data_IF_247750166925
#
_entry.id   IF_247750166925
#
_cell.length_a   1.000
_cell.length_b   1.000
_cell.length_c   1.000
_cell.angle_alpha   90.00
_cell.angle_beta   90.00
_cell.angle_gamma   90.00
#
_symmetry.space_group_name_H-M   'P 1'
#
loop_
_entity.id
_entity.type
_entity.pdbx_description
1 polymer ?
#
# COMPACT_ATOMS: atom_id res chain seq x y z
N UNK A 1 3.14 -7.63 20.37
CA UNK A 1 2.66 -6.23 19.75
C UNK A 1 0.86 -6.41 19.54
N UNK A 2 0.63 -5.24 19.76
CA UNK A 2 -0.89 -5.10 19.80
C UNK A 2 -1.06 -4.20 19.10
N UNK A 3 -1.76 -5.38 17.94
CA UNK A 3 -1.56 -3.88 16.27
C UNK A 3 -3.14 -3.10 16.59
N UNK A 4 -3.97 -3.34 18.11
CA UNK A 4 -5.37 -3.04 17.79
C UNK A 4 -5.12 -1.33 18.87
N UNK A 5 -4.15 -1.42 19.60
CA UNK A 5 -3.06 0.00 19.62
C UNK A 5 -2.56 1.14 19.35
N UNK A 6 -2.65 2.21 19.90
CA UNK A 6 -2.34 3.62 19.20
C UNK A 6 -3.59 4.38 18.46
N UNK A 7 -3.17 5.93 17.79
CA UNK A 7 -3.67 6.47 17.23
C UNK A 7 -3.95 6.17 16.18
N UNK A 8 -3.09 5.01 14.96
CA UNK A 8 -3.48 4.78 14.15
C UNK A 8 -4.49 3.93 13.25
N UNK A 9 -4.79 2.93 14.71
CA UNK A 9 -6.44 2.41 14.17
C UNK A 9 -7.34 2.56 15.86
N UNK A 10 -7.27 3.99 16.34
CA UNK A 10 -8.45 4.30 16.96
C UNK A 10 -9.80 4.11 16.38
N UNK A 11 -10.94 3.70 17.05
CA UNK A 11 -11.85 3.42 16.67
C UNK A 11 -12.20 2.23 15.92
N UNK A 12 -11.27 1.26 15.07
CA UNK A 12 -11.44 0.08 14.74
C UNK A 12 -11.89 -1.11 16.12
N UNK A 13 -12.72 -1.73 16.19
CA UNK A 13 -13.23 -2.43 16.97
C UNK A 13 -11.58 -3.09 17.20
N UNK A 14 -11.62 -3.87 18.58
CA UNK A 14 -10.61 -5.11 18.88
C UNK A 14 -10.75 -5.67 17.96
N UNK A 15 -10.28 -6.76 17.00
CA UNK A 15 -10.36 -7.99 16.79
C UNK A 15 -10.95 -7.81 15.14
N UNK A 16 -10.59 -6.77 14.75
CA UNK A 16 -11.18 -6.63 13.16
C UNK A 16 -9.78 -7.01 12.59
N UNK A 17 -8.79 -6.79 12.80
CA UNK A 17 -7.52 -7.33 12.33
C UNK A 17 -7.16 -8.44 12.50
N UNK A 18 -7.05 -9.67 11.21
CA UNK A 18 -6.76 -10.53 11.01
C UNK A 18 -5.58 -10.67 10.54
N UNK A 19 -5.01 -9.64 9.79
CA UNK A 19 -3.79 -10.19 8.87
C UNK A 19 -2.82 -8.48 9.09
N UNK A 20 -1.78 -9.03 8.80
CA UNK A 20 -0.38 -7.83 8.37
C UNK A 20 -0.09 -8.41 7.07
N UNK A 21 -0.49 -7.66 6.18
CA UNK A 21 0.55 -7.42 4.84
C UNK A 21 1.86 -6.68 5.36
N UNK A 22 3.00 -7.65 4.68
CA UNK A 22 4.30 -7.01 4.63
C UNK A 22 4.75 -6.84 3.45
N UNK A 23 5.24 -5.59 3.06
CA UNK A 23 5.94 -5.07 2.45
C UNK A 23 7.29 -4.39 2.44
N UNK A 24 8.19 -3.82 1.29
CA UNK A 24 9.02 -3.53 1.28
C UNK A 24 9.26 -2.11 0.04
N UNK A 25 10.22 -1.63 0.03
CA UNK A 25 10.45 -0.37 -0.68
C UNK A 25 11.54 -0.92 -1.62
N UNK A 26 11.67 -0.66 -3.10
CA UNK A 26 12.74 -0.99 -3.91
C UNK A 26 12.89 0.49 -4.94
N UNK A 27 14.38 1.10 -4.70
CA UNK A 27 14.17 2.45 -5.13
C UNK A 27 14.41 1.67 -6.77
N UNK A 28 14.21 2.77 -7.13
CA UNK A 28 14.19 2.40 -8.81
C UNK A 28 15.31 2.95 -9.58
N UNK A 29 15.98 1.85 -10.37
CA UNK A 29 17.42 1.39 -10.33
C UNK A 29 17.60 2.41 -11.95
N UNK A 30 16.40 2.91 -12.35
CA UNK A 30 17.18 3.70 -13.96
C UNK A 30 16.41 4.67 -13.84
N UNK A 31 17.11 6.08 -13.57
CA UNK A 31 16.73 7.82 -13.58
C UNK A 31 15.76 8.01 -13.31
N UNK A 32 15.13 7.29 -12.36
CA UNK A 32 13.76 8.01 -11.67
C UNK A 32 14.00 8.84 -9.93
N UNK A 33 14.85 9.15 -10.14
CA UNK A 33 15.00 9.84 -8.99
C UNK A 33 14.91 11.17 -9.03
N UNK A 34 13.86 11.69 -8.17
CA UNK A 34 14.06 13.29 -7.49
C UNK A 34 12.28 13.32 -7.74
N UNK A 35 11.53 14.60 -7.89
CA UNK A 35 10.27 14.99 -7.80
C UNK A 35 9.42 15.04 -9.42
N UNK A 36 10.67 13.89 -9.82
CA UNK A 36 10.01 13.91 -11.12
C UNK A 36 9.42 12.16 -11.43
N UNK A 37 9.46 11.21 -10.32
CA UNK A 37 9.38 10.13 -10.28
C UNK A 37 7.97 9.73 -10.90
N UNK A 38 8.44 8.57 -11.74
CA UNK A 38 7.21 7.86 -12.81
C UNK A 38 6.63 6.66 -12.23
N UNK A 39 6.96 6.28 -11.11
CA UNK A 39 6.33 5.29 -10.55
C UNK A 39 4.98 5.11 -10.24
N UNK A 40 4.24 6.79 -9.98
CA UNK A 40 2.89 6.56 -9.77
C UNK A 40 2.55 8.00 -10.02
N UNK A 41 1.48 8.26 -10.16
CA UNK A 41 0.88 9.66 -10.38
C UNK A 41 0.57 10.72 -8.95
N UNK A 42 1.51 11.21 -7.99
CA UNK A 42 1.59 11.69 -7.00
C UNK A 42 1.93 11.36 -6.13
N UNK A 43 1.96 9.66 -6.50
CA UNK A 43 2.98 9.21 -5.72
C UNK A 43 3.93 8.97 -5.30
N UNK A 44 4.97 8.02 -4.56
CA UNK A 44 6.23 7.93 -4.18
C UNK A 44 7.14 7.37 -4.75
N UNK A 45 8.44 7.18 -5.06
CA UNK A 45 9.49 7.34 -5.49
C UNK A 45 9.84 5.81 -5.08
N UNK A 46 9.38 5.61 -5.15
CA UNK A 46 9.98 3.87 -4.53
C UNK A 46 8.68 3.00 -5.02
N UNK A 47 9.04 1.59 -5.64
CA UNK A 47 8.54 0.44 -5.85
C UNK A 47 7.99 -0.21 -4.37
N UNK A 48 6.61 -0.11 -4.23
CA UNK A 48 6.12 -1.35 -3.12
C UNK A 48 6.42 -2.87 -3.95
N UNK A 49 6.94 -3.58 -3.31
CA UNK A 49 6.97 -4.87 -3.10
C UNK A 49 6.17 -5.45 -1.93
N UNK A 50 5.34 -6.35 -2.19
CA UNK A 50 4.64 -7.32 -1.08
C UNK A 50 5.33 -8.63 -1.34
N UNK A 51 6.44 -8.71 0.17
CA UNK A 51 6.53 -9.77 0.75
C UNK A 51 5.73 -10.62 0.82
N UNK A 52 4.75 -11.02 1.56
CA UNK A 52 3.60 -11.88 1.91
C UNK A 52 2.73 -11.45 3.27
N UNK A 53 2.41 -12.10 3.82
CA UNK A 53 1.40 -11.73 5.21
C UNK A 53 1.93 -12.46 6.11
N UNK A 54 1.03 -12.14 7.38
CA UNK A 54 1.01 -13.02 8.41
C UNK A 54 -0.27 -12.92 9.34
N UNK A 55 -0.34 -13.98 10.26
CA UNK A 55 -1.66 -13.79 11.30
C UNK A 55 -1.69 -12.83 12.32
N UNK A 56 -2.55 -12.43 12.45
CA UNK A 56 -3.01 -12.00 13.90
C UNK A 56 -3.79 -12.49 14.99
N UNK A 57 -3.05 -12.74 16.25
CA UNK A 57 -3.86 -13.18 17.22
C UNK A 57 -4.99 -12.66 17.66
N UNK A 58 -6.32 -13.17 18.32
CA UNK A 58 -7.53 -12.52 18.88
C UNK A 58 -7.35 -11.64 19.90
N UNK A 59 -6.06 -11.59 19.90
CA UNK A 59 -5.78 -10.21 21.35
C UNK A 59 -4.84 -8.93 20.47
N UNK A 60 -5.12 -9.37 19.08
CA UNK A 60 -4.52 -7.96 18.29
C UNK A 60 -2.66 -8.43 18.17
N UNK A 61 -2.02 -9.57 19.10
CA UNK A 61 -0.49 -9.61 18.75
C UNK A 61 -0.20 -10.25 17.87
N UNK A 62 0.95 -10.12 17.41
CA UNK A 62 1.50 -10.77 16.15
C UNK A 62 2.68 -11.25 16.28
N UNK A 63 4.00 -11.95 16.47
CA UNK A 63 5.01 -11.94 16.13
C UNK A 63 5.97 -13.41 14.86
N UNK A 64 6.75 -12.27 14.52
CA UNK A 64 7.30 -12.63 12.73
C UNK A 64 8.30 -12.31 12.26
N UNK A 65 9.06 -12.59 11.44
CA UNK A 65 10.46 -13.02 10.45
C UNK A 65 10.48 -11.85 9.75
N UNK A 66 11.34 -10.97 9.58
CA UNK A 66 11.54 -9.79 8.58
C UNK A 66 12.83 -10.51 7.93
N UNK A 67 12.92 -10.14 6.80
CA UNK A 67 14.28 -9.67 6.05
C UNK A 67 15.31 -9.09 6.77
N UNK A 68 16.39 -9.18 7.16
CA UNK A 68 16.93 -8.20 7.91
C UNK A 68 17.96 -7.14 6.57
N UNK A 69 17.73 -5.77 7.04
CA UNK A 69 18.57 -4.68 6.50
C UNK A 69 17.50 -4.22 5.27
N UNK A 70 16.62 -4.95 5.24
CA UNK A 70 15.35 -4.41 4.30
C UNK A 70 14.26 -3.28 5.06
N UNK A 71 14.44 -2.50 4.63
CA UNK A 71 13.13 -1.67 4.72
C UNK A 71 11.85 -1.92 4.79
N UNK A 72 11.20 -2.25 5.67
CA UNK A 72 9.85 -2.82 6.09
C UNK A 72 8.78 -2.12 6.31
N UNK A 73 7.32 -2.04 5.13
CA UNK A 73 6.73 -1.40 5.98
C UNK A 73 5.10 -2.13 6.08
N UNK A 74 4.22 -1.98 6.90
CA UNK A 74 3.29 -2.92 7.49
C UNK A 74 1.43 -2.62 7.04
N UNK A 75 0.45 -3.18 6.25
CA UNK A 75 -0.30 -2.84 6.71
C UNK A 75 -1.61 -3.66 6.99
N UNK A 76 -2.40 -3.19 8.11
CA UNK A 76 -3.05 -3.81 8.79
C UNK A 76 -4.33 -4.33 8.12
N UNK A 77 -5.13 -5.59 8.15
CA UNK A 77 -6.08 -6.18 7.05
C UNK A 77 -6.92 -6.50 7.91
N UNK A 78 -8.41 -6.73 7.13
CA UNK A 78 -9.48 -6.81 8.20
C UNK A 78 -9.65 -8.30 7.35
N UNK A 79 -10.75 -8.87 7.58
CA UNK A 79 -10.77 -10.40 7.25
C UNK A 79 -11.46 -10.85 5.97
N UNK A 80 -11.53 -9.72 4.95
CA UNK A 80 -11.76 -9.52 3.02
C UNK A 80 -10.43 -9.55 2.88
N UNK A 81 -9.37 -9.30 3.90
CA UNK A 81 -8.00 -8.92 2.95
C UNK A 81 -7.65 -7.42 3.06
N UNK A 82 -8.55 -6.36 3.14
CA UNK A 82 -8.77 -5.05 2.86
C UNK A 82 -7.63 -4.07 3.77
N UNK A 83 -7.39 -2.81 3.52
CA UNK A 83 -6.46 -2.18 4.03
C UNK A 83 -6.57 -1.58 5.14
N UNK A 84 -6.69 -1.50 6.60
CA UNK A 84 -7.66 -0.68 7.65
C UNK A 84 -6.80 0.60 7.78
N UNK A 85 -5.34 0.67 7.42
CA UNK A 85 -4.67 1.56 7.26
C UNK A 85 -3.27 1.16 6.54
N UNK A 86 -2.36 2.52 6.41
CA UNK A 86 -1.30 2.20 5.58
C UNK A 86 0.26 3.01 6.53
N UNK A 87 0.83 2.19 6.77
CA UNK A 87 2.33 2.82 6.57
C UNK A 87 3.07 3.39 6.05
N UNK A 88 3.01 4.51 5.99
CA UNK A 88 3.91 5.60 5.13
C UNK A 88 5.02 5.50 4.91
N UNK A 89 5.80 5.25 6.40
CA UNK A 89 7.49 4.87 6.81
C UNK A 89 7.35 3.78 6.67
N UNK A 90 8.91 3.06 6.85
CA UNK A 90 9.21 1.75 7.04
C UNK A 90 10.42 1.83 8.00
N UNK A 91 10.25 0.79 9.39
CA UNK A 91 11.35 0.43 9.88
C UNK A 91 12.52 -0.80 9.53
N UNK A 92 13.64 -1.05 9.84
CA UNK A 92 14.77 -2.49 9.54
C UNK A 92 15.38 -2.25 10.54
N UNK A 93 15.54 -3.57 10.33
CA UNK A 93 15.56 -5.02 11.70
C UNK A 93 17.40 -5.37 11.27
N UNK A 94 17.74 -5.45 11.94
CA UNK A 94 19.59 -5.87 12.01
C UNK A 94 19.54 -7.65 12.11
N UNK A 95 20.67 -8.29 11.51
CA UNK A 95 20.60 -9.52 11.79
C UNK A 95 19.99 -10.10 13.12
N UNK A 96 19.16 -10.74 13.40
CA UNK A 96 19.36 -11.34 14.90
C UNK A 96 18.48 -10.32 16.06
N UNK A 97 18.58 -8.74 15.43
CA UNK A 97 17.36 -7.90 16.17
C UNK A 97 16.25 -8.49 16.52
N UNK A 98 15.33 -7.73 17.60
CA UNK A 98 14.44 -8.24 17.74
C UNK A 98 13.73 -6.54 18.21
N UNK A 99 12.39 -6.37 16.95
CA UNK A 99 11.95 -4.91 17.19
C UNK A 99 10.63 -5.27 17.77
N UNK A 100 10.28 -4.23 18.62
CA UNK A 100 8.57 -4.32 19.27
C UNK A 100 8.30 -2.82 18.98
N UNK A 101 7.31 -3.33 18.45
CA UNK A 101 6.07 -1.83 18.28
C UNK A 101 4.67 -1.97 18.89
N UNK A 102 4.21 -1.10 19.54
CA UNK A 102 2.80 -0.95 19.98
C UNK A 102 1.76 -0.45 19.72
N UNK A 103 0.96 -1.09 18.92
CA UNK A 103 0.01 -0.43 18.33
C UNK A 103 0.14 0.37 16.76
N UNK A 104 -0.37 0.56 15.72
CA UNK A 104 -0.24 1.16 14.55
C UNK A 104 -0.23 2.90 15.16
N UNK A 105 1.20 3.58 15.14
CA UNK A 105 1.50 5.11 15.21
C UNK A 105 1.42 5.23 17.15
N UNK A 106 2.51 4.86 17.69
CA UNK A 106 2.41 5.13 19.12
C UNK A 106 2.77 6.95 19.19
N UNK A 107 1.84 7.53 20.17
CA UNK A 107 2.25 8.76 21.19
C UNK A 107 3.86 7.92 21.87
N UNK A 108 4.68 9.22 21.47
CA UNK A 108 6.00 9.29 21.98
C UNK A 108 5.96 9.84 23.12
N UNK A 109 5.13 10.04 23.98
CA UNK A 109 4.97 10.34 25.21
C UNK A 109 3.88 9.34 26.22
N UNK A 110 3.57 7.57 24.96
CA UNK A 110 2.96 7.18 25.71
C UNK A 110 4.12 5.65 26.25
N UNK A 111 3.85 5.33 27.47
CA UNK A 111 4.75 3.85 27.93
C UNK A 111 3.78 2.97 27.75
N UNK A 112 3.62 1.61 27.18
CA UNK A 112 3.61 0.81 26.75
C UNK A 112 3.03 -0.42 28.18
N UNK A 113 1.39 -0.29 28.43
CA UNK A 113 1.08 -0.91 29.57
C UNK A 113 1.56 -2.30 29.48
N UNK A 114 2.48 -2.99 30.37
CA UNK A 114 3.08 -4.34 30.13
C UNK A 114 1.80 -5.41 30.33
N UNK A 115 1.77 -5.90 29.21
CA UNK A 115 0.69 -7.57 28.89
C UNK A 115 1.17 -8.46 28.96
N UNK A 116 0.93 -9.66 29.40
CA UNK A 116 0.75 -10.40 28.60
C UNK A 116 0.42 -10.85 27.21
N UNK A 117 0.59 -11.28 25.89
CA UNK A 117 0.11 -11.16 25.05
C UNK A 117 -0.06 -12.17 24.10
N UNK A 118 -0.76 -13.22 23.47
CA UNK A 118 -1.00 -14.46 23.21
C UNK A 118 0.27 -14.84 22.42
N UNK A 119 1.14 -13.51 21.67
CA UNK A 119 2.30 -14.25 20.43
C UNK A 119 3.47 -14.33 21.25
N UNK A 120 3.42 -13.80 22.47
CA UNK A 120 4.08 -13.45 23.41
C UNK A 120 4.89 -15.38 23.98
N UNK A 121 6.12 -15.62 23.52
CA UNK A 121 6.67 -16.93 23.71
C UNK A 121 6.35 -17.93 22.72
N UNK A 122 5.60 -17.62 21.69
CA UNK A 122 5.70 -18.69 20.43
C UNK A 122 6.71 -18.37 19.09
N UNK A 123 6.57 -19.50 18.60
CA UNK A 123 7.86 -19.32 17.09
C UNK A 123 7.41 -18.31 16.60
N UNK A 124 8.00 -17.31 16.06
CA UNK A 124 7.97 -16.35 14.85
C UNK A 124 7.61 -17.16 13.79
N UNK A 125 5.91 -16.28 13.67
CA UNK A 125 5.67 -17.08 12.00
C UNK A 125 6.71 -16.67 10.76
N UNK A 126 6.71 -17.48 9.68
CA UNK A 126 7.52 -16.93 9.11
C UNK A 126 6.28 -16.73 7.88
N UNK A 127 6.54 -15.28 6.95
CA UNK A 127 5.90 -15.11 5.99
C UNK A 127 5.04 -15.29 5.19
N UNK A 128 3.71 -15.42 4.87
CA UNK A 128 3.12 -16.50 3.71
C UNK A 128 3.47 -15.88 2.41
N UNK A 129 3.33 -15.98 1.08
CA UNK A 129 3.18 -15.62 -0.24
C UNK A 129 1.68 -14.96 -0.34
N UNK A 130 2.15 -14.00 -0.87
CA UNK A 130 0.69 -13.19 -0.99
C UNK A 130 0.24 -13.59 -2.78
N UNK A 131 -0.77 -14.18 -2.74
CA UNK A 131 -1.03 -14.89 -4.45
C UNK A 131 0.00 -14.95 -5.58
N UNK A 132 1.00 -15.97 -4.95
CA UNK A 132 2.14 -16.48 -5.42
C UNK A 132 3.52 -15.49 -5.17
N UNK A 133 4.29 -15.79 -5.91
CA UNK A 133 6.04 -15.25 -5.68
C UNK A 133 5.75 -13.73 -5.17
N UNK A 134 6.70 -13.09 -4.50
CA UNK A 134 7.20 -11.93 -3.98
C UNK A 134 7.20 -11.36 -5.07
N UNK A 135 6.42 -10.15 -5.60
CA UNK A 135 6.76 -8.72 -6.84
C UNK A 135 6.61 -7.66 -6.54
N UNK A 136 6.94 -6.57 -7.57
CA UNK A 136 6.84 -5.97 -7.06
C UNK A 136 4.76 -5.50 -7.84
N UNK A 137 4.11 -4.47 -7.24
CA UNK A 137 2.80 -4.51 -7.34
C UNK A 137 2.66 -3.44 -8.67
N UNK A 138 2.21 -4.10 -9.90
CA UNK A 138 2.25 -3.28 -11.37
C UNK A 138 0.60 -3.42 -11.60
N UNK A 139 0.22 -1.85 -11.74
CA UNK A 139 -0.96 -1.96 -12.88
C UNK A 139 -1.05 -2.64 -13.60
N UNK A 140 0.37 -2.91 -14.80
CA UNK A 140 -0.45 -3.66 -15.83
C UNK A 140 -0.55 -4.80 -15.63
N UNK A 141 -0.28 -5.86 -14.50
CA UNK A 141 0.17 -7.04 -14.11
C UNK A 141 -0.88 -7.53 -13.29
N UNK A 142 -1.21 -6.66 -12.14
CA UNK A 142 -2.19 -6.92 -11.47
C UNK A 142 -3.77 -6.53 -11.10
N UNK A 143 -3.65 -4.92 -12.04
CA UNK A 143 -4.82 -4.41 -12.28
C UNK A 143 -5.33 -4.66 -13.24
N UNK A 144 -4.07 -4.26 -14.45
CA UNK A 144 -5.61 -4.30 -16.03
C UNK A 144 -6.24 -5.82 -16.26
N UNK A 145 -5.69 -6.54 -15.84
CA UNK A 145 -6.23 -7.92 -16.01
C UNK A 145 -7.64 -8.15 -15.73
N UNK A 146 -7.78 -7.46 -14.49
CA UNK A 146 -8.93 -7.53 -13.43
C UNK A 146 -10.47 -6.55 -14.51
N UNK A 147 -9.60 -5.31 -14.77
CA UNK A 147 -10.27 -3.99 -15.78
C UNK A 147 -10.48 -4.42 -17.35
N UNK A 148 -9.98 -5.57 -18.05
CA UNK A 148 -9.80 -6.26 -18.98
C UNK A 148 -11.54 -7.26 -19.19
N UNK A 149 -11.11 -8.02 -18.38
CA UNK A 149 -12.02 -8.88 -17.72
C UNK A 149 -13.72 -9.00 -17.49
N UNK A 150 -13.80 -7.26 -16.61
CA UNK A 150 -14.66 -7.22 -16.01
C UNK A 150 -15.15 -5.24 -16.26
N UNK A 151 -14.67 -5.10 -17.04
CA UNK A 151 -14.95 -3.40 -17.11
C UNK A 151 -15.10 -3.00 -18.19
N UNK A 152 -13.80 -3.42 -18.98
CA UNK A 152 -13.31 -3.00 -20.48
C UNK A 152 -14.76 -3.26 -22.02
N UNK A 153 -15.73 -4.62 -21.00
CA UNK A 153 -17.09 -3.96 -22.20
C UNK A 153 -17.67 -2.74 -22.50
N UNK A 154 -17.34 -2.55 -21.36
CA UNK A 154 -18.32 -1.21 -20.69
C UNK A 154 -17.46 0.11 -21.34
N UNK A 155 -16.19 -0.06 -20.87
CA UNK A 155 -15.22 1.17 -20.65
C UNK A 155 -14.11 1.05 -21.67
N UNK A 156 -14.69 0.64 -22.90
CA UNK A 156 -13.80 1.02 -23.87
C UNK A 156 -14.02 1.64 -25.04
N UNK A 157 -14.63 2.98 -25.03
CA UNK A 157 -15.31 3.87 -25.67
C UNK A 157 -14.20 5.40 -25.44
N UNK A 158 -13.95 5.85 -26.92
CA UNK A 158 -13.22 7.25 -26.46
C UNK A 158 -13.86 8.60 -26.05
N UNK A 159 -15.54 8.34 -26.27
CA UNK A 159 -16.55 9.56 -26.27
C UNK A 159 -16.19 10.54 -25.06
N UNK A 160 -15.85 9.86 -24.32
CA UNK A 160 -15.27 10.47 -22.62
C UNK A 160 -16.51 10.57 -21.61
N UNK A 161 -17.73 10.31 -22.22
CA UNK A 161 -18.82 10.04 -21.30
C UNK A 161 -18.49 9.44 -19.99
N UNK A 162 -17.28 8.14 -20.19
CA UNK A 162 -17.27 7.31 -18.95
C UNK A 162 -15.38 7.07 -19.23
N UNK A 163 -14.87 6.53 -18.12
CA UNK A 163 -13.63 6.19 -17.94
C UNK A 163 -13.49 5.47 -18.87
N UNK A 164 -12.05 5.46 -19.56
CA UNK A 164 -11.42 4.39 -20.90
C UNK A 164 -10.58 3.63 -19.96
N UNK A 165 -11.14 2.47 -19.82
CA UNK A 165 -10.12 1.51 -19.13
C UNK A 165 -9.20 0.27 -19.90
N UNK A 166 -9.44 0.25 -21.23
CA UNK A 166 -8.32 -0.28 -21.99
C UNK A 166 -7.24 -0.11 -22.24
N UNK A 167 -6.19 -1.03 -21.77
CA UNK A 167 -4.88 -1.06 -21.12
C UNK A 167 -3.69 -0.27 -23.06
N UNK A 168 -4.80 -0.20 -24.41
CA UNK A 168 -3.81 -0.02 -25.22
C UNK A 168 -3.42 1.47 -25.64
N UNK A 169 -3.76 2.26 -24.65
CA UNK A 169 -3.36 3.55 -24.87
C UNK A 169 -2.65 4.58 -24.00
N UNK A 170 -1.23 4.76 -24.53
CA UNK A 170 0.14 5.42 -23.43
C UNK A 170 -0.58 6.79 -23.52
N UNK A 171 -0.44 7.36 -22.50
CA UNK A 171 -0.49 8.97 -22.20
C UNK A 171 1.08 9.60 -21.89
N UNK A 172 1.50 10.29 -23.16
CA UNK A 172 2.87 10.65 -23.07
C UNK A 172 3.15 11.97 -22.61
N UNK A 173 2.06 13.26 -22.61
CA UNK A 173 2.39 14.53 -22.07
C UNK A 173 2.07 14.49 -20.96
N UNK A 174 1.50 13.82 -20.26
CA UNK A 174 1.20 14.02 -18.41
C UNK A 174 2.45 14.84 -17.77
N UNK A 175 3.61 14.78 -17.63
CA UNK A 175 4.32 15.06 -17.19
C UNK A 175 5.10 15.75 -17.65
N UNK A 176 4.52 16.46 -19.11
CA UNK A 176 5.18 17.43 -19.31
C UNK A 176 4.62 18.66 -18.68
N UNK A 177 3.23 18.73 -18.13
CA UNK A 177 2.65 19.94 -17.49
C UNK A 177 3.33 19.93 -15.70
N UNK A 178 4.10 18.99 -15.15
CA UNK A 178 4.55 19.28 -14.07
C UNK A 178 6.76 19.39 -14.16
N UNK A 179 6.93 19.08 -15.60
CA UNK A 179 8.56 19.15 -15.86
C UNK A 179 8.74 20.51 -16.67
N UNK A 180 7.67 20.30 -18.03
CA UNK A 180 8.17 21.37 -18.53
C UNK A 180 8.90 20.72 -19.86
N UNK A 181 8.94 19.35 -19.61
CA UNK A 181 9.84 18.56 -20.55
C UNK A 181 9.11 17.75 -21.24
N UNK A 182 8.60 17.46 -22.52
CA UNK A 182 7.98 16.63 -23.38
C UNK A 182 9.11 15.56 -23.61
N UNK A 183 9.83 14.92 -22.76
CA UNK A 183 10.67 14.49 -23.12
C UNK A 183 9.99 12.80 -23.09
N UNK A 184 9.84 12.11 -23.94
CA UNK A 184 9.37 10.68 -24.25
C UNK A 184 10.14 9.87 -23.58
N UNK A 185 11.19 10.45 -23.25
CA UNK A 185 12.59 9.58 -22.70
C UNK A 185 12.40 8.90 -20.69
N UNK A 186 11.79 10.80 -20.40
CA UNK A 186 11.06 10.78 -19.15
C UNK A 186 9.64 10.65 -18.44
N UNK A 187 8.90 10.67 -19.66
CA UNK A 187 7.49 10.95 -19.61
C UNK A 187 6.75 9.79 -19.33
N UNK A 188 5.88 9.83 -18.66
CA UNK A 188 4.77 9.36 -19.00
C UNK A 188 4.63 7.87 -19.37
N UNK A 189 4.62 6.48 -18.80
CA UNK A 189 4.63 5.72 -19.08
C UNK A 189 3.20 5.03 -18.46
N UNK A 190 2.45 5.83 -18.25
CA UNK A 190 1.07 5.30 -17.72
C UNK A 190 -0.16 5.56 -19.09
N UNK A 191 -0.62 4.32 -18.72
CA UNK A 191 -1.77 4.38 -19.87
C UNK A 191 -2.88 4.82 -19.37
N UNK A 192 -3.90 5.56 -20.40
CA UNK A 192 -5.22 5.93 -20.24
C UNK A 192 -6.20 5.23 -19.43
N UNK A 193 -6.01 4.00 -19.41
CA UNK A 193 -6.72 3.62 -18.36
C UNK A 193 -6.42 3.76 -16.83
N UNK A 194 -5.07 3.91 -16.23
CA UNK A 194 -4.59 3.79 -15.45
C UNK A 194 -4.95 5.32 -14.92
N UNK A 195 -4.65 6.75 -15.26
CA UNK A 195 -5.00 7.89 -15.22
C UNK A 195 -6.69 8.20 -14.93
N UNK A 196 -7.42 7.36 -16.08
CA UNK A 196 -8.91 7.53 -16.08
C UNK A 196 -9.69 6.92 -14.41
N UNK A 197 -9.17 5.24 -14.26
CA UNK A 197 -9.65 5.01 -12.74
C UNK A 197 -8.85 5.80 -11.67
N UNK A 198 -7.31 6.46 -11.92
CA UNK A 198 -6.78 7.15 -10.15
C UNK A 198 -7.69 7.72 -9.85
N UNK A 199 -8.66 8.69 -10.26
CA UNK A 199 -9.50 9.51 -9.97
C UNK A 199 -10.81 8.97 -9.12
N UNK A 200 -11.03 7.53 -9.23
CA UNK A 200 -11.63 6.30 -8.47
C UNK A 200 -11.42 5.88 -7.21
N UNK A 201 -10.05 5.75 -7.10
CA UNK A 201 -9.35 5.50 -6.27
C UNK A 201 -9.03 6.08 -5.11
N UNK A 202 -9.31 6.15 -3.65
CA UNK A 202 -8.97 7.02 -2.49
C UNK A 202 -7.21 6.53 -2.24
N UNK A 203 -6.85 7.12 -1.75
CA UNK A 203 -4.60 7.15 -1.79
C UNK A 203 -4.74 8.86 -0.96
N UNK A 204 -3.30 8.39 -0.73
CA UNK A 204 -2.77 9.46 0.03
C UNK A 204 -2.46 10.67 -0.75
N UNK A 205 -3.04 11.77 -0.44
CA UNK A 205 -2.44 13.43 -1.45
C UNK A 205 -1.06 13.45 -0.91
N UNK A 206 -1.25 15.04 -1.52
CA UNK A 206 0.29 15.53 -1.19
C UNK A 206 0.06 16.21 0.58
N UNK A 207 -0.91 16.39 0.42
CA UNK A 207 -1.36 16.98 1.67
C UNK A 207 -1.39 16.56 3.17
N UNK A 208 -1.42 14.79 2.61
CA UNK A 208 -1.66 13.61 3.80
C UNK A 208 -0.15 13.73 4.29
N UNK A 209 1.01 13.87 3.77
CA UNK A 209 2.49 13.41 3.79
C UNK A 209 2.78 14.08 5.42
N UNK A 210 2.01 15.25 5.57
CA UNK A 210 2.25 15.56 6.96
C UNK A 210 1.58 14.97 8.67
N UNK A 211 0.75 14.43 7.41
CA UNK A 211 -0.49 13.81 9.17
C UNK A 211 -0.67 12.44 8.98
N UNK A 212 -1.03 11.64 10.06
CA UNK A 212 -1.76 10.14 9.76
C UNK A 212 -2.73 10.37 9.27
N UNK A 213 -3.20 9.36 8.55
CA UNK A 213 -4.24 9.26 7.74
C UNK A 213 -5.36 8.75 9.02
N UNK A 214 -6.54 8.84 8.91
CA UNK A 214 -7.57 8.58 9.63
C UNK A 214 -7.89 6.47 9.62
N UNK A 215 -8.08 5.64 10.30
CA UNK A 215 -8.47 4.35 10.23
C UNK A 215 -9.44 4.51 8.98
N UNK A 216 -9.62 3.58 8.30
CA UNK A 216 -10.23 3.64 7.07
C UNK A 216 -10.40 3.91 5.35
N UNK A 217 -9.59 5.20 5.87
CA UNK A 217 -9.46 6.58 4.89
C UNK A 217 -8.96 5.91 3.62
N UNK A 218 -7.94 4.86 3.77
CA UNK A 218 -7.47 3.93 2.05
C UNK A 218 -8.34 2.78 2.39
N UNK A 219 -9.13 2.31 2.98
CA UNK A 219 -10.23 1.07 3.08
C UNK A 219 -11.01 1.12 1.46
N UNK A 220 -10.68 -0.13 0.94
CA UNK A 220 -11.29 -0.11 -0.34
C UNK A 220 -13.07 -0.10 -0.37
N UNK A 221 -13.40 -0.45 0.69
CA UNK A 221 -14.99 -0.06 0.58
C UNK A 221 -15.14 1.42 0.59
N UNK A 222 -14.56 2.69 1.25
CA UNK A 222 -14.64 3.99 0.84
C UNK A 222 -14.03 4.61 -0.42
N UNK A 223 -13.99 3.71 -1.68
CA UNK A 223 -13.46 4.07 -3.18
C UNK A 223 -14.87 4.40 -4.02
N UNK A 224 -14.87 5.72 -4.52
CA UNK A 224 -16.07 5.57 -4.98
C UNK A 224 -15.72 4.24 -6.35
N UNK A 225 -14.57 3.71 -6.78
CA UNK A 225 -14.95 2.88 -7.48
C UNK A 225 -15.76 1.37 -7.24
N UNK A 226 -15.87 1.32 -5.75
CA UNK A 226 -16.12 0.11 -4.83
C UNK A 226 -18.00 0.26 -4.65
N UNK A 227 -18.50 1.78 -5.02
CA UNK A 227 -19.61 2.52 -4.50
C UNK A 227 -20.63 2.28 -5.65
N UNK A 228 -19.79 2.26 -6.52
CA UNK A 228 -20.45 2.03 -8.09
C UNK A 228 -20.99 0.95 -8.54
#
# INVERSE_FOLDING_TARGET
>A
QDVDAGDGLKWIPRGTVKKLRVGTYDFSPWRQGGLLGTIGRDGPWDIKRIIGEVDVEEDGSAIFQVPANTPVFIQPLDAEGKALQIMRSWFTAMPGEVLSCIGCHEDRNMVAIPRKVKAFGKVPQKIQEWQGKERGFSYRHEVQPVLDRYCVGCHSREDNSRPYLKGDKWITDWTSQISGSASTEYGGHFTRSYADLHRYVRRPGIESDMHMLTPMDVHADQTELMQL
#
